data_IF_354702157321
#
_entry.id   IF_354702157321
#
_cell.length_a   1.000
_cell.length_b   1.000
_cell.length_c   1.000
_cell.angle_alpha   90.00
_cell.angle_beta   90.00
_cell.angle_gamma   90.00
#
_symmetry.space_group_name_H-M   'P 1'
#
loop_
_entity.id
_entity.type
_entity.pdbx_description
1 polymer ?
#
# COMPACT_ATOMS: atom_id res chain seq x y z
N UNK A 1 -3.15 -10.17 -17.27
CA UNK A 1 -2.28 -9.71 -16.07
C UNK A 1 -3.34 -8.29 -15.80
N UNK A 2 -3.55 -7.97 -14.22
CA UNK A 2 -4.13 -6.83 -13.86
C UNK A 2 -3.24 -5.96 -13.36
N UNK A 3 -3.03 -4.48 -13.51
CA UNK A 3 -2.55 -3.88 -12.75
C UNK A 3 -3.10 -2.98 -11.69
N UNK A 4 -2.70 -2.98 -10.36
CA UNK A 4 -3.76 -2.21 -9.19
C UNK A 4 -1.97 -0.73 -8.75
N UNK A 5 -2.43 0.06 -9.13
CA UNK A 5 -1.57 1.38 -8.48
C UNK A 5 -2.05 1.90 -7.28
N UNK A 6 -1.20 1.72 -6.50
CA UNK A 6 -1.04 2.51 -5.28
C UNK A 6 -0.74 3.77 -5.06
N UNK A 7 -1.50 4.87 -4.64
CA UNK A 7 -0.71 6.22 -4.89
C UNK A 7 -0.79 6.73 -3.56
N UNK A 8 0.03 7.73 -2.67
CA UNK A 8 0.23 8.37 -1.78
C UNK A 8 -0.39 9.89 -1.90
N UNK A 9 -1.22 10.40 -0.79
CA UNK A 9 -1.20 11.55 -1.19
C UNK A 9 -0.97 12.35 -0.01
N UNK A 10 -1.09 13.12 1.11
CA UNK A 10 -0.70 14.55 1.25
C UNK A 10 0.55 14.40 2.53
N UNK A 11 1.07 13.07 2.97
CA UNK A 11 1.92 13.01 3.77
C UNK A 11 2.91 11.34 3.42
N UNK A 12 4.12 11.64 3.13
CA UNK A 12 5.06 10.50 3.20
C UNK A 12 4.80 9.37 4.93
N UNK A 13 4.55 8.27 4.57
CA UNK A 13 4.42 7.28 6.17
C UNK A 13 3.16 7.39 6.07
N UNK A 14 2.22 7.23 5.22
CA UNK A 14 0.40 7.33 5.83
C UNK A 14 0.06 5.91 5.56
N UNK A 15 0.74 4.82 5.21
CA UNK A 15 0.85 3.71 5.07
C UNK A 15 0.66 3.13 3.66
N UNK A 16 0.96 3.52 2.52
CA UNK A 16 1.00 2.76 1.60
C UNK A 16 0.79 1.28 1.24
N UNK A 17 2.00 1.25 2.05
CA UNK A 17 2.94 0.04 1.71
C UNK A 17 1.70 -0.66 2.43
N UNK A 18 1.10 -0.59 3.75
CA UNK A 18 -0.06 -1.63 4.37
C UNK A 18 -0.91 -1.79 3.64
N UNK A 19 -1.73 -0.71 3.08
CA UNK A 19 -2.64 -0.86 2.17
C UNK A 19 -2.30 -1.97 0.97
N UNK A 20 -1.39 -1.79 0.32
CA UNK A 20 -0.40 -2.60 -0.35
C UNK A 20 -0.67 -4.24 -0.13
N UNK A 21 0.16 -3.89 0.93
CA UNK A 21 0.50 -5.16 1.33
C UNK A 21 -1.49 -6.29 1.89
N UNK A 22 -1.98 -5.57 2.43
CA UNK A 22 -3.32 -5.77 2.59
C UNK A 22 -4.33 -6.40 1.66
N UNK A 23 -4.43 -5.43 0.64
CA UNK A 23 -4.80 -5.75 -0.41
C UNK A 23 -4.56 -7.07 -1.27
N UNK A 24 -2.73 -7.16 -1.55
CA UNK A 24 -2.13 -8.64 -1.76
C UNK A 24 -2.43 -9.78 -0.57
N UNK A 25 -2.74 -9.76 0.08
CA UNK A 25 -3.27 -10.42 1.27
C UNK A 25 -4.60 -11.13 1.13
N UNK A 26 -5.31 -9.89 0.50
CA UNK A 26 -6.87 -10.34 0.56
C UNK A 26 -6.78 -11.14 -1.10
N UNK A 27 -6.44 -10.76 -1.67
CA UNK A 27 -6.71 -10.87 -3.22
C UNK A 27 -5.92 -12.73 -3.12
N UNK A 28 -4.81 -12.82 -2.52
CA UNK A 28 -3.91 -13.98 -2.56
C UNK A 28 -4.97 -15.01 -1.70
N UNK A 29 -5.52 -14.87 -0.68
CA UNK A 29 -6.88 -15.39 0.06
C UNK A 29 -7.81 -15.89 -0.67
N UNK A 30 -7.84 -14.95 -1.61
CA UNK A 30 -9.05 -14.93 -2.63
C UNK A 30 -8.69 -16.09 -3.99
N UNK A 31 -7.10 -16.39 -4.23
CA UNK A 31 -7.18 -17.95 -4.98
C UNK A 31 -6.24 -17.17 -5.99
N UNK A 32 -6.06 -15.80 -6.36
CA UNK A 32 -5.66 -14.81 -7.08
C UNK A 32 -3.96 -15.17 -6.66
N UNK A 33 -3.43 -15.04 -7.80
CA UNK A 33 -1.75 -15.20 -7.85
C UNK A 33 -1.48 -13.56 -8.06
N UNK A 34 -0.33 -13.24 -7.01
CA UNK A 34 -0.27 -11.53 -6.81
C UNK A 34 1.10 -11.79 -7.09
N UNK A 35 1.53 -10.13 -7.37
CA UNK A 35 2.87 -9.77 -7.38
C UNK A 35 3.12 -8.38 -7.18
N UNK A 36 3.67 -7.81 -6.62
CA UNK A 36 3.97 -6.51 -6.02
C UNK A 36 5.45 -5.78 -6.27
N UNK A 37 5.24 -4.64 -7.19
CA UNK A 37 6.12 -3.81 -7.20
C UNK A 37 6.30 -2.27 -6.73
N UNK A 38 7.57 -2.30 -6.09
CA UNK A 38 7.41 -0.91 -6.01
C UNK A 38 8.72 0.06 -6.08
N UNK A 39 7.96 1.26 -6.62
CA UNK A 39 8.80 2.12 -7.51
C UNK A 39 8.80 3.11 -5.92
N UNK A 40 10.33 3.57 -6.02
CA UNK A 40 11.00 4.48 -4.96
C UNK A 40 11.52 5.74 -5.88
N UNK A 41 10.86 7.02 -6.10
CA UNK A 41 11.08 8.01 -6.76
C UNK A 41 12.41 8.30 -6.35
N UNK A 42 12.86 8.04 -5.48
CA UNK A 42 14.39 8.64 -4.89
C UNK A 42 15.55 8.00 -6.17
N UNK A 43 16.82 9.70 -5.98
CA UNK A 43 18.18 9.24 -6.89
C UNK A 43 18.76 9.12 -5.88
N UNK A 44 19.05 7.15 -5.68
CA UNK A 44 20.12 6.69 -5.45
C UNK A 44 20.93 5.67 -5.55
N UNK A 45 20.84 6.07 -7.16
CA UNK A 45 21.87 5.19 -8.17
C UNK A 45 22.55 6.42 -9.38
N UNK A 46 24.00 6.70 -9.09
CA UNK A 46 24.01 7.26 -10.14
C UNK A 46 23.91 7.07 -11.54
N UNK A 47 23.76 8.26 -12.47
CA UNK A 47 22.67 7.91 -13.66
C UNK A 47 24.33 7.94 -15.30
N UNK A 48 25.89 7.05 -14.65
CA UNK A 48 26.26 7.22 -15.19
C UNK A 48 26.69 6.34 -16.60
N UNK A 49 25.47 5.50 -16.77
CA UNK A 49 25.11 4.65 -18.06
C UNK A 49 24.56 4.71 -18.99
N UNK A 50 24.01 6.00 -19.14
CA UNK A 50 23.27 6.53 -20.59
C UNK A 50 24.12 6.79 -21.70
N UNK A 51 25.06 6.02 -22.40
CA UNK A 51 25.67 6.61 -23.52
C UNK A 51 24.97 7.77 -24.55
N UNK A 52 25.33 9.19 -24.61
CA UNK A 52 24.31 9.75 -25.57
C UNK A 52 24.46 9.63 -27.28
N UNK A 53 25.67 8.54 -27.27
CA UNK A 53 26.06 8.34 -28.64
C UNK A 53 25.26 7.45 -29.49
N UNK A 54 24.62 6.25 -28.72
CA UNK A 54 23.69 5.19 -29.44
C UNK A 54 22.02 5.47 -29.73
N UNK A 55 21.71 6.83 -28.84
CA UNK A 55 20.24 7.24 -28.92
C UNK A 55 19.65 8.50 -29.29
N UNK A 56 20.53 9.26 -29.66
CA UNK A 56 19.75 10.87 -29.94
C UNK A 56 19.25 11.60 -29.02
N UNK A 57 18.76 12.63 -28.92
CA UNK A 57 18.42 12.68 -27.62
C UNK A 57 17.57 12.52 -26.58
N UNK A 58 17.93 12.17 -25.76
CA UNK A 58 17.01 11.17 -24.35
C UNK A 58 16.00 12.31 -24.11
N UNK A 59 14.82 12.46 -24.12
CA UNK A 59 13.31 13.21 -23.49
C UNK A 59 12.77 12.46 -22.28
N UNK A 60 12.30 12.96 -21.58
CA UNK A 60 11.99 12.06 -20.28
C UNK A 60 10.55 11.45 -20.53
N UNK A 61 9.66 12.36 -22.10
CA UNK A 61 8.68 11.94 -22.65
C UNK A 61 9.16 11.98 -23.69
N UNK A 62 8.84 10.80 -24.65
CA UNK A 62 8.58 9.14 -24.26
C UNK A 62 9.40 8.18 -23.63
N UNK A 63 10.65 8.66 -23.83
CA UNK A 63 11.87 7.46 -23.90
C UNK A 63 11.76 6.97 -22.56
N UNK A 64 11.57 7.93 -21.02
CA UNK A 64 11.60 7.43 -19.85
C UNK A 64 10.29 6.60 -19.21
N UNK A 65 9.63 7.46 -20.20
CA UNK A 65 7.66 6.96 -19.63
C UNK A 65 7.70 5.65 -19.59
N UNK A 66 8.09 5.29 -21.49
CA UNK A 66 8.13 3.81 -21.77
C UNK A 66 9.13 2.83 -21.38
N UNK A 67 10.39 3.07 -20.52
CA UNK A 67 11.50 2.60 -20.03
C UNK A 67 10.81 2.12 -19.23
N UNK A 68 10.15 2.87 -17.90
CA UNK A 68 9.35 2.56 -16.60
C UNK A 68 8.33 1.30 -17.66
N UNK A 69 7.38 1.52 -17.84
CA UNK A 69 6.22 0.97 -18.43
C UNK A 69 6.83 -0.66 -19.23
N UNK A 70 7.61 -0.48 -19.99
CA UNK A 70 8.41 -2.12 -20.58
C UNK A 70 8.98 -2.26 -19.16
N UNK A 71 9.43 -2.30 -18.33
CA UNK A 71 10.03 -2.56 -17.45
C UNK A 71 8.94 -3.04 -16.46
N UNK A 72 8.07 -2.69 -16.07
CA UNK A 72 6.78 -2.57 -14.93
C UNK A 72 6.10 -4.26 -15.53
N UNK A 73 6.01 -4.15 -17.00
CA UNK A 73 5.06 -4.96 -17.53
C UNK A 73 5.92 -6.54 -17.89
N UNK A 74 7.05 -6.20 -18.22
CA UNK A 74 8.04 -7.21 -18.11
C UNK A 74 8.37 -7.99 -16.36
N UNK A 75 8.51 -7.19 -15.35
CA UNK A 75 8.77 -7.77 -13.92
C UNK A 75 7.64 -8.19 -13.46
N UNK A 76 6.18 -7.35 -13.52
CA UNK A 76 4.79 -7.85 -13.27
C UNK A 76 4.37 -9.79 -13.63
N UNK A 77 5.03 -10.10 -14.81
CA UNK A 77 4.68 -11.12 -15.83
C UNK A 77 6.13 -12.39 -14.87
N UNK A 78 6.38 -11.82 -13.96
CA UNK A 78 7.71 -13.12 -13.44
C UNK A 78 7.08 -14.08 -12.43
N UNK A 79 7.48 -15.00 -11.98
CA UNK A 79 6.66 -15.47 -11.17
C UNK A 79 7.66 -15.44 -9.76
N UNK A 80 6.74 -15.10 -8.63
CA UNK A 80 7.24 -14.78 -7.44
C UNK A 80 7.34 -15.73 -6.40
N UNK A 81 6.27 -16.73 -6.52
CA UNK A 81 6.44 -17.93 -5.53
C UNK A 81 6.92 -19.49 -6.26
N UNK A 82 6.45 -20.79 -5.21
CA UNK A 82 6.92 -21.59 -6.05
C UNK A 82 5.85 -22.37 -6.58
N UNK A 83 4.72 -21.61 -6.85
CA UNK A 83 3.87 -22.29 -7.75
C UNK A 83 4.74 -21.92 -9.64
N UNK A 84 5.48 -21.26 -9.62
CA UNK A 84 6.06 -20.71 -11.11
C UNK A 84 4.54 -20.30 -12.28
N UNK A 85 4.03 -19.85 -11.42
CA UNK A 85 2.70 -19.30 -12.29
C UNK A 85 2.73 -17.76 -12.19
N UNK A 86 2.77 -17.51 -13.81
CA UNK A 86 2.64 -16.16 -13.73
C UNK A 86 1.73 -15.28 -13.37
N UNK A 87 1.66 -14.17 -12.85
CA UNK A 87 0.94 -13.52 -11.91
C UNK A 87 -0.42 -13.09 -12.61
N UNK A 88 -1.23 -13.00 -12.27
CA UNK A 88 -2.83 -12.21 -12.43
C UNK A 88 -3.06 -10.98 -11.86
N UNK A 89 -2.23 -10.74 -10.98
CA UNK A 89 -2.25 -9.17 -10.42
C UNK A 89 -1.20 -8.63 -9.85
N UNK A 90 -1.02 -7.48 -10.65
CA UNK A 90 0.51 -6.67 -10.29
C UNK A 90 0.29 -5.09 -9.41
N UNK A 91 0.43 -5.74 -8.48
CA UNK A 91 0.57 -3.95 -6.88
C UNK A 91 1.48 -3.39 -7.46
N UNK A 92 1.36 -2.28 -7.98
CA UNK A 92 2.80 -1.01 -8.15
C UNK A 92 2.31 0.03 -6.80
N UNK A 93 3.48 0.08 -5.95
CA UNK A 93 3.46 0.71 -5.10
C UNK A 93 4.47 2.06 -5.28
N UNK A 94 3.40 3.48 -5.67
CA UNK A 94 4.67 4.68 -6.09
C UNK A 94 4.88 5.61 -4.78
N UNK A 95 5.86 5.15 -4.58
CA UNK A 95 6.42 5.59 -3.14
C UNK A 95 6.55 7.45 -3.44
N UNK A 96 6.80 8.32 -2.36
CA UNK A 96 6.82 9.79 -2.33
C UNK A 96 5.32 9.87 -1.95
N UNK A 97 4.98 11.30 -2.62
CA UNK A 97 3.68 11.46 -2.70
C UNK A 97 3.05 12.19 -4.10
N UNK A 98 1.85 12.35 -4.28
CA UNK A 98 1.47 13.05 -5.65
C UNK A 98 1.55 14.43 -5.27
N UNK A 99 2.29 15.01 -6.29
CA UNK A 99 2.93 16.55 -6.03
C UNK A 99 4.46 16.69 -6.39
N UNK A 100 5.17 15.81 -5.83
CA UNK A 100 6.58 15.70 -6.42
C UNK A 100 7.36 15.73 -7.11
N UNK A 101 8.15 16.25 -7.36
CA UNK A 101 9.30 16.12 -8.69
C UNK A 101 9.18 15.22 -9.10
N UNK A 102 9.77 14.21 -8.56
CA UNK A 102 10.23 13.73 -8.10
C UNK A 102 9.67 12.13 -8.50
N UNK A 103 7.94 12.52 -8.37
CA UNK A 103 7.10 11.44 -8.83
C UNK A 103 6.54 11.59 -10.49
N UNK A 104 6.67 13.11 -10.94
CA UNK A 104 6.38 13.41 -12.12
C UNK A 104 6.61 12.28 -13.09
N UNK A 105 7.92 11.64 -13.52
CA UNK A 105 8.16 10.71 -14.45
C UNK A 105 7.28 9.68 -14.40
N UNK A 106 7.00 9.33 -12.98
CA UNK A 106 6.24 8.37 -12.57
C UNK A 106 4.63 8.28 -12.87
N UNK A 107 4.36 9.42 -12.56
CA UNK A 107 2.97 9.30 -12.97
C UNK A 107 2.40 9.38 -14.33
N UNK A 108 3.62 10.34 -14.96
CA UNK A 108 2.99 9.81 -16.51
C UNK A 108 2.77 8.91 -17.17
N UNK A 109 4.29 7.84 -16.77
CA UNK A 109 4.05 6.60 -17.27
C UNK A 109 2.97 5.95 -17.22
N UNK A 110 2.54 5.68 -15.88
CA UNK A 110 1.13 5.28 -15.56
C UNK A 110 0.25 5.74 -16.13
N UNK A 111 -0.20 7.17 -16.43
CA UNK A 111 -1.10 7.41 -16.85
C UNK A 111 -1.44 6.94 -18.24
N UNK A 112 -0.40 6.82 -18.86
CA UNK A 112 0.34 6.51 -20.49
C UNK A 112 0.05 4.55 -20.32
N UNK A 113 0.28 3.85 -19.29
CA UNK A 113 0.38 3.11 -19.03
C UNK A 113 -1.48 2.37 -18.65
N UNK A 114 -2.38 3.24 -18.83
CA UNK A 114 -3.48 2.88 -17.75
C UNK A 114 -4.09 3.00 -19.66
N UNK A 115 -4.11 3.74 -20.57
CA UNK A 115 -4.49 3.71 -22.02
C UNK A 115 -3.93 2.54 -22.90
N UNK A 116 -2.80 2.13 -22.29
CA UNK A 116 -2.19 0.90 -23.09
C UNK A 116 -2.60 -0.47 -22.70
N UNK A 117 -2.65 -0.90 -21.45
CA UNK A 117 -3.61 -1.96 -20.95
C UNK A 117 -5.15 -1.63 -20.66
N UNK A 118 -6.18 -0.64 -21.35
CA UNK A 118 -7.10 -0.67 -20.72
C UNK A 118 -7.61 -0.61 -19.09
N UNK A 119 -8.86 0.63 -19.20
CA UNK A 119 -9.19 0.62 -17.51
C UNK A 119 -9.77 -0.69 -17.18
N UNK A 120 -10.51 -1.71 -17.61
CA UNK A 120 -10.34 -2.77 -17.15
C UNK A 120 -9.33 -3.42 -16.58
N UNK A 121 -8.14 -3.01 -17.12
CA UNK A 121 -7.22 -3.80 -16.63
C UNK A 121 -5.55 -2.99 -16.09
N UNK A 122 -6.70 -1.88 -15.12
CA UNK A 122 -5.75 -1.21 -14.18
C UNK A 122 -6.88 -0.13 -13.68
N UNK A 123 -6.14 -0.27 -12.69
CA UNK A 123 -7.06 0.18 -10.94
C UNK A 123 -5.83 1.16 -10.45
N UNK A 124 -6.36 2.43 -9.92
CA UNK A 124 -5.70 3.86 -9.10
C UNK A 124 -6.41 3.67 -7.82
N UNK A 125 -5.82 3.06 -7.25
CA UNK A 125 -6.34 3.51 -5.76
C UNK A 125 -5.27 4.67 -5.06
N UNK A 126 -6.13 5.17 -4.32
CA UNK A 126 -5.17 6.58 -3.64
C UNK A 126 -5.57 6.68 -1.98
N UNK A 127 -4.35 6.19 -1.38
CA UNK A 127 -4.00 7.12 0.22
C UNK A 127 -3.75 8.30 0.27
N UNK A 128 -5.04 8.34 1.12
CA UNK A 128 -5.23 9.95 1.98
C UNK A 128 -5.59 9.79 3.00
N UNK A 129 -4.97 11.02 3.49
CA UNK A 129 -4.93 11.23 5.45
C UNK A 129 -6.81 12.05 6.01
N UNK A 130 -7.09 11.54 6.67
CA UNK A 130 -8.19 12.46 7.01
C UNK A 130 -8.12 12.40 8.20
N UNK A 131 -7.66 13.49 9.09
CA UNK A 131 -7.56 13.99 10.87
C UNK A 131 -8.76 14.02 11.36
N UNK A 132 -8.75 13.26 11.73
CA UNK A 132 -10.14 14.21 13.37
C UNK A 132 -9.03 14.75 14.62
N UNK A 133 -9.01 16.19 14.12
CA UNK A 133 -7.98 17.03 15.32
C UNK A 133 -9.27 16.85 16.20
N UNK A 134 -8.27 16.99 17.75
CA UNK A 134 -9.01 16.59 19.29
C UNK A 134 -9.56 17.69 19.75
N UNK A 135 -9.12 18.67 19.13
CA UNK A 135 -9.39 20.55 19.42
C UNK A 135 -10.80 20.99 18.58
N UNK A 136 -11.13 20.10 17.82
CA UNK A 136 -12.07 20.75 16.77
C UNK A 136 -12.97 19.35 16.78
N UNK A 137 -13.00 17.78 16.89
CA UNK A 137 -13.85 17.45 17.26
C UNK A 137 -14.73 16.44 15.63
N UNK A 138 -14.18 17.25 14.48
CA UNK A 138 -14.59 17.01 12.90
C UNK A 138 -13.45 16.44 12.24
N UNK A 139 -13.48 15.30 11.65
CA UNK A 139 -12.39 14.76 10.44
C UNK A 139 -12.24 15.88 9.03
N UNK A 140 -11.08 16.22 9.22
CA UNK A 140 -10.86 17.38 8.42
C UNK A 140 -10.27 16.77 6.95
N UNK A 141 -11.85 16.83 5.97
CA UNK A 141 -11.64 15.86 4.34
C UNK A 141 -10.84 17.24 3.59
N UNK A 142 -10.70 18.48 4.06
CA UNK A 142 -10.13 19.05 2.57
C UNK A 142 -8.54 18.48 2.20
N UNK A 143 -7.41 18.25 3.00
CA UNK A 143 -6.54 17.74 2.48
C UNK A 143 -6.53 16.63 1.62
N UNK A 144 -7.33 15.83 1.74
CA UNK A 144 -7.78 14.88 0.90
C UNK A 144 -8.21 15.36 -1.03
N UNK A 145 -9.27 16.03 -0.48
CA UNK A 145 -9.63 16.97 -1.47
C UNK A 145 -8.63 17.80 -2.49
N UNK A 146 -7.67 17.97 -2.17
CA UNK A 146 -6.58 18.77 -2.69
C UNK A 146 -5.54 17.53 -3.14
N UNK A 147 -5.33 16.58 -2.75
CA UNK A 147 -4.50 15.25 -2.96
C UNK A 147 -5.03 14.48 -4.08
N UNK A 148 -6.46 14.53 -4.21
CA UNK A 148 -7.32 13.77 -5.19
C UNK A 148 -7.53 14.91 -6.33
N UNK A 149 -7.62 16.21 -6.47
CA UNK A 149 -7.14 17.07 -7.32
C UNK A 149 -5.93 17.04 -7.85
N UNK A 150 -5.13 17.33 -7.64
CA UNK A 150 -3.23 16.86 -7.88
C UNK A 150 -3.24 15.60 -8.87
N UNK A 151 -3.89 14.57 -8.22
CA UNK A 151 -3.70 13.37 -9.50
C UNK A 151 -4.03 13.28 -10.26
N UNK A 152 -5.23 13.93 -10.75
CA UNK A 152 -6.00 14.42 -11.55
C UNK A 152 -5.78 15.48 -11.97
N UNK A 153 -4.95 16.10 -11.90
CA UNK A 153 -4.37 17.17 -12.90
C UNK A 153 -3.46 17.04 -13.76
N UNK A 154 -2.65 15.99 -12.78
CA UNK A 154 -1.72 14.53 -13.51
C UNK A 154 -2.12 13.80 -14.54
N UNK A 155 -3.62 13.30 -14.46
CA UNK A 155 -4.02 12.49 -15.77
C UNK A 155 -4.26 10.72 -14.68
N UNK A 156 -4.72 11.23 -13.68
CA UNK A 156 -4.94 9.86 -13.14
C UNK A 156 -6.17 10.09 -12.58
N UNK A 157 -7.10 9.25 -12.62
CA UNK A 157 -8.29 9.15 -11.49
C UNK A 157 -8.40 8.11 -10.51
N UNK A 158 -8.62 8.43 -8.89
CA UNK A 158 -8.61 6.96 -7.90
C UNK A 158 -10.09 7.02 -8.59
N UNK A 159 -9.88 5.42 -8.42
CA UNK A 159 -11.02 4.32 -8.84
C UNK A 159 -11.39 4.14 -7.38
N UNK A 160 -10.44 4.05 -6.27
CA UNK A 160 -10.66 3.52 -5.30
C UNK A 160 -10.19 4.33 -3.84
N UNK A 161 -10.61 5.45 -3.35
CA UNK A 161 -9.96 5.73 -2.31
C UNK A 161 -10.10 5.65 -0.71
N UNK A 162 -8.51 5.33 -0.07
CA UNK A 162 -8.69 4.92 0.88
C UNK A 162 -8.56 6.01 1.89
N UNK A 163 -9.25 5.99 3.03
CA UNK A 163 -8.92 7.09 4.07
C UNK A 163 -8.31 6.39 4.92
N UNK A 164 -6.93 6.88 5.62
CA UNK A 164 -6.98 7.26 6.85
C UNK A 164 -7.21 7.56 8.12
N UNK A 165 -7.76 6.98 8.62
CA UNK A 165 -8.06 7.75 10.16
C UNK A 165 -8.29 7.24 11.48
N UNK A 166 -7.96 8.12 12.27
CA UNK A 166 -7.79 7.80 13.92
C UNK A 166 -9.31 7.36 14.65
N UNK A 167 -10.37 7.90 13.35
CA UNK A 167 -11.64 7.65 14.27
C UNK A 167 -12.50 6.88 13.04
N UNK A 168 -13.84 6.47 13.22
CA UNK A 168 -14.26 6.30 12.17
C UNK A 168 -15.05 7.72 11.71
N UNK A 169 -15.38 7.39 10.38
CA UNK A 169 -15.55 8.08 9.24
C UNK A 169 -17.17 7.75 9.50
N UNK A 170 -18.02 8.98 9.63
CA UNK A 170 -19.94 8.81 9.53
C UNK A 170 -19.87 8.95 7.99
N UNK A 171 -21.07 8.46 7.76
CA UNK A 171 -21.64 8.30 6.95
C UNK A 171 -21.70 9.58 5.79
N UNK A 172 -22.31 10.75 6.21
CA UNK A 172 -21.96 12.34 5.78
C UNK A 172 -20.65 12.58 5.14
N UNK A 173 -19.62 11.96 5.97
CA UNK A 173 -18.37 12.64 5.57
C UNK A 173 -18.00 11.78 4.38
N UNK A 174 -18.33 10.28 4.32
CA UNK A 174 -17.93 9.48 3.32
C UNK A 174 -18.64 9.71 1.77
N UNK A 175 -19.93 10.12 2.31
CA UNK A 175 -20.61 10.54 1.05
C UNK A 175 -19.89 11.91 0.79
N UNK A 176 -19.50 13.50 1.52
CA UNK A 176 -18.94 14.20 0.86
C UNK A 176 -17.37 14.06 0.49
N UNK A 177 -16.66 12.97 0.75
CA UNK A 177 -15.62 12.71 0.58
C UNK A 177 -15.62 11.78 -1.24
N UNK A 178 -17.32 11.45 -1.26
CA UNK A 178 -17.11 10.62 -2.81
C UNK A 178 -17.67 11.95 -3.57
N UNK A 179 -18.45 12.82 -2.71
CA UNK A 179 -18.69 13.84 -4.03
C UNK A 179 -17.27 14.78 -4.28
N UNK A 180 -16.74 15.33 -3.57
CA UNK A 180 -15.37 16.24 -3.78
C UNK A 180 -14.29 15.19 -4.68
N UNK A 181 -14.37 14.39 -4.02
CA UNK A 181 -13.08 13.10 -4.59
C UNK A 181 -13.77 12.88 -6.09
N UNK A 182 -14.69 12.84 -6.63
CA UNK A 182 -15.28 12.03 -7.82
C UNK A 182 -14.92 10.63 -7.38
N UNK A 183 -15.21 10.10 -6.23
CA UNK A 183 -15.25 8.59 -6.62
C UNK A 183 -16.76 7.78 -5.73
N UNK A 184 -17.29 6.90 -6.15
CA UNK A 184 -18.38 6.41 -5.74
C UNK A 184 -18.12 6.19 -4.35
N UNK A 185 -19.55 6.16 -3.39
CA UNK A 185 -19.25 6.20 -2.28
C UNK A 185 -19.15 4.83 -1.27
N UNK A 186 -19.78 3.89 -2.06
CA UNK A 186 -18.97 2.39 -2.11
C UNK A 186 -17.36 2.06 -1.95
N UNK A 187 -16.80 2.86 -2.49
CA UNK A 187 -15.52 2.70 -2.95
C UNK A 187 -14.50 4.12 -2.08
N UNK A 188 -14.87 4.60 -1.02
CA UNK A 188 -14.55 5.18 -0.27
C UNK A 188 -14.14 4.61 1.10
N UNK A 189 -13.15 4.00 1.07
CA UNK A 189 -12.97 2.80 2.11
C UNK A 189 -12.16 3.27 3.10
N UNK A 190 -12.49 3.26 4.05
CA UNK A 190 -11.82 3.24 5.49
C UNK A 190 -10.44 2.90 6.49
N UNK A 191 -9.44 3.39 6.51
CA UNK A 191 -8.53 2.47 7.13
C UNK A 191 -8.14 3.04 8.03
N UNK A 192 -9.03 2.34 9.01
CA UNK A 192 -8.73 2.71 10.97
C UNK A 192 -7.41 2.30 11.23
N UNK A 193 -7.19 3.55 12.25
CA UNK A 193 -5.69 2.84 13.05
C UNK A 193 -6.06 1.52 13.83
N UNK A 194 -4.75 0.72 14.15
CA UNK A 194 -5.81 -0.60 14.88
C UNK A 194 -4.27 -0.82 15.35
N UNK A 195 -4.91 -1.32 16.77
CA UNK A 195 -3.88 -2.42 17.47
C UNK A 195 -2.71 -2.89 17.22
N UNK A 196 -3.24 -3.44 16.15
CA UNK A 196 -2.11 -4.62 15.36
C UNK A 196 -2.18 -4.29 13.86
N UNK A 197 -0.96 -4.43 13.37
CA UNK A 197 -1.30 -4.77 12.11
C UNK A 197 -1.81 -5.68 10.83
N UNK A 198 -1.69 -6.64 11.10
CA UNK A 198 -2.43 -7.49 10.83
C UNK A 198 -3.70 -7.81 11.03
N UNK A 199 -4.84 -6.71 11.85
CA UNK A 199 -5.95 -6.65 11.84
C UNK A 199 -6.70 -5.68 9.91
N UNK A 200 -5.62 -4.71 9.75
CA UNK A 200 -5.58 -4.09 8.76
C UNK A 200 -6.90 -4.98 7.23
N UNK A 201 -6.04 -6.07 6.89
CA UNK A 201 -6.39 -7.28 5.93
C UNK A 201 -8.53 -7.04 6.07
N UNK A 202 -8.55 -7.87 7.52
CA UNK A 202 -9.83 -7.81 7.77
C UNK A 202 -11.21 -6.95 7.96
N UNK A 203 -9.85 -5.81 8.20
CA UNK A 203 -11.46 -4.40 8.33
C UNK A 203 -11.29 -3.57 7.17
N UNK A 204 -10.56 -4.16 5.64
CA UNK A 204 -10.71 -3.79 4.66
C UNK A 204 -11.15 -4.98 4.12
N UNK A 205 -11.71 -6.30 4.40
CA UNK A 205 -12.52 -6.86 3.63
C UNK A 205 -13.85 -7.09 3.97
N UNK A 206 -14.37 -6.66 5.79
CA UNK A 206 -15.51 -6.36 6.37
C UNK A 206 -15.75 -5.02 5.66
N UNK A 207 -15.27 -4.48 4.98
CA UNK A 207 -15.86 -3.45 3.81
C UNK A 207 -16.17 -3.79 2.23
N UNK A 208 -15.92 -4.99 1.98
CA UNK A 208 -15.98 -5.77 0.54
C UNK A 208 -15.32 -5.63 -0.50
N UNK A 209 -13.93 -5.14 -0.14
CA UNK A 209 -12.82 -4.84 -0.98
C UNK A 209 -12.39 -5.95 -2.19
N UNK A 210 -12.40 -6.79 -1.64
CA UNK A 210 -11.95 -8.23 -2.64
C UNK A 210 -13.46 -7.90 -4.13
N UNK A 211 -14.84 -7.83 -3.37
CA UNK A 211 -15.69 -7.58 -4.43
C UNK A 211 -15.85 -6.48 -5.39
N UNK A 212 -14.91 -5.38 -4.62
CA UNK A 212 -14.97 -4.08 -5.08
C UNK A 212 -14.27 -4.34 -6.31
N UNK A 213 -12.77 -4.88 -6.33
CA UNK A 213 -11.77 -5.24 -7.11
C UNK A 213 -12.31 -6.09 -8.42
N UNK A 214 -12.88 -7.18 -7.94
CA UNK A 214 -13.35 -7.80 -9.18
C UNK A 214 -14.77 -7.46 -10.10
N UNK A 215 -15.62 -6.39 -8.90
CA UNK A 215 -16.38 -5.88 -10.16
C UNK A 215 -15.60 -4.57 -11.40
N UNK A 216 -14.56 -4.24 -10.26
CA UNK A 216 -13.74 -3.31 -11.35
C UNK A 216 -13.27 -3.79 -12.59
N UNK A 217 -12.49 -5.36 -12.22
CA UNK A 217 -11.77 -5.90 -13.27
C UNK A 217 -12.83 -6.80 -14.24
N UNK A 218 -14.25 -6.56 -13.81
CA UNK A 218 -14.84 -7.78 -14.72
C UNK A 218 -14.06 -8.82 -14.69
N UNK A 219 -13.85 -9.38 -13.23
CA UNK A 219 -13.58 -10.70 -12.73
C UNK A 219 -14.47 -11.77 -11.92
N UNK A 220 -14.64 -12.75 -12.21
CA UNK A 220 -15.30 -13.64 -11.51
C UNK A 220 -14.64 -14.55 -10.60
N UNK A 221 -15.09 -14.67 -8.95
CA UNK A 221 -14.54 -14.85 -8.07
C UNK A 221 -13.83 -16.48 -8.74
N UNK A 222 -12.77 -17.13 -7.56
CA UNK A 222 -12.43 -17.65 -8.16
C UNK A 222 -12.93 -18.82 -7.14
N UNK A 223 -13.25 -20.17 -7.37
CA UNK A 223 -13.42 -21.39 -6.80
C UNK A 223 -12.46 -21.50 -5.28
N UNK A 224 -13.02 -21.56 -4.20
CA UNK A 224 -12.00 -21.96 -3.09
C UNK A 224 -12.88 -23.06 -2.43
N UNK A 225 -12.24 -23.31 -1.73
CA UNK A 225 -12.02 -24.79 -0.61
C UNK A 225 -13.32 -24.60 0.14
N UNK A 226 -13.64 -25.13 1.26
CA UNK A 226 -15.33 -24.75 2.41
C UNK A 226 -14.46 -23.75 3.06
N UNK A 227 -13.24 -23.42 3.21
CA UNK A 227 -13.15 -22.30 4.51
C UNK A 227 -13.01 -20.75 3.44
N UNK A 228 -13.79 -19.73 4.18
CA UNK A 228 -13.89 -18.23 4.34
C UNK A 228 -12.26 -18.24 3.30
N UNK A 229 -12.10 -16.92 2.69
CA UNK A 229 -10.53 -16.66 2.03
C UNK A 229 -9.26 -16.55 3.26
N UNK A 230 -10.50 -15.95 4.15
CA UNK A 230 -9.22 -15.33 5.32
C UNK A 230 -9.23 -15.75 6.72
N UNK A 231 -10.10 -16.89 7.19
CA UNK A 231 -10.48 -18.04 8.12
C UNK A 231 -8.53 -17.72 8.87
N UNK A 232 -8.04 -18.69 8.09
CA UNK A 232 -6.10 -18.79 8.47
C UNK A 232 -5.81 -17.53 9.17
N UNK A 233 -5.85 -16.36 8.37
CA UNK A 233 -5.86 -14.67 8.98
C UNK A 233 -6.35 -14.50 10.14
N UNK A 234 -7.72 -14.54 10.42
CA UNK A 234 -8.78 -14.77 11.43
C UNK A 234 -8.17 -14.91 12.88
N UNK A 235 -8.12 -16.54 12.28
CA UNK A 235 -7.69 -17.14 13.37
C UNK A 235 -6.23 -17.16 13.63
N UNK A 236 -5.23 -16.21 13.39
CA UNK A 236 -4.02 -15.59 13.67
C UNK A 236 -4.24 -14.60 14.37
N UNK A 237 -4.90 -14.03 13.95
CA UNK A 237 -5.14 -12.68 14.25
C UNK A 237 -5.73 -12.15 15.98
N UNK A 238 -6.61 -13.40 15.98
CA UNK A 238 -7.31 -13.74 17.41
C UNK A 238 -6.17 -14.62 18.78
N UNK A 239 -5.58 -15.40 17.95
CA UNK A 239 -4.74 -15.85 18.81
C UNK A 239 -3.45 -14.37 19.55
N UNK A 240 -3.29 -13.56 18.31
CA UNK A 240 -2.27 -12.35 18.79
C UNK A 240 -2.61 -11.32 19.86
N UNK A 241 -4.28 -11.36 19.30
CA UNK A 241 -5.23 -10.30 20.35
C UNK A 241 -5.40 -11.07 22.02
N UNK A 242 -5.54 -12.28 21.53
CA UNK A 242 -5.46 -13.24 23.10
C UNK A 242 -4.38 -13.61 23.77
N UNK A 243 -3.25 -13.04 23.51
CA UNK A 243 -1.56 -14.03 24.13
C UNK A 243 -1.92 -13.34 25.38
N UNK A 244 -1.80 -14.01 26.60
CA UNK A 244 -1.74 -13.67 28.07
C UNK A 244 -0.28 -13.48 28.28
N UNK A 245 0.36 -14.71 27.92
CA UNK A 245 1.59 -14.60 28.60
C UNK A 245 3.12 -14.01 27.75
N UNK A 246 3.74 -12.99 28.72
CA UNK A 246 4.76 -12.33 28.07
C UNK A 246 5.86 -12.47 28.02
N UNK A 247 7.28 -13.04 27.33
CA UNK A 247 7.68 -13.15 26.92
C UNK A 247 8.85 -11.92 26.65
N UNK A 248 9.64 -10.96 27.46
CA UNK A 248 10.70 -9.76 27.21
C UNK A 248 12.16 -10.27 26.16
N UNK A 249 12.28 -9.92 25.61
CA UNK A 249 13.70 -9.92 24.84
C UNK A 249 14.11 -8.68 24.56
N UNK A 250 15.93 -8.69 25.51
CA UNK A 250 16.47 -7.30 25.10
C UNK A 250 17.06 -7.07 24.00
N UNK A 251 16.43 -6.35 23.34
CA UNK A 251 17.48 -6.22 21.67
C UNK A 251 18.73 -4.75 21.88
N UNK A 252 19.76 -5.12 22.18
CA UNK A 252 21.00 -4.35 21.90
C UNK A 252 21.13 -3.68 20.50
N UNK A 253 20.89 -2.39 20.59
CA UNK A 253 21.08 -1.58 19.33
C UNK A 253 21.91 -0.20 19.43
N UNK A 254 22.17 -0.19 18.10
CA UNK A 254 22.84 1.46 18.04
C UNK A 254 22.23 2.46 18.61
N UNK A 255 20.73 2.93 17.55
CA UNK A 255 19.98 3.62 18.10
C UNK A 255 19.11 3.26 19.24
N UNK A 256 18.47 4.40 20.39
CA UNK A 256 17.33 4.19 20.83
C UNK A 256 16.42 5.08 20.67
N UNK A 257 16.68 5.94 19.92
CA UNK A 257 15.16 7.17 19.67
C UNK A 257 14.96 6.76 17.99
N UNK A 258 15.46 6.25 17.05
CA UNK A 258 15.09 5.71 16.22
C UNK A 258 14.36 4.49 15.78
N UNK A 259 13.08 4.22 16.29
CA UNK A 259 12.21 2.91 16.23
C UNK A 259 12.33 2.25 14.60
N UNK A 260 12.02 2.88 13.63
CA UNK A 260 12.44 2.77 12.49
C UNK A 260 13.45 1.87 11.86
N UNK A 261 14.42 1.86 12.56
CA UNK A 261 15.62 1.73 12.32
C UNK A 261 15.98 -0.04 12.58
N UNK A 262 14.89 -0.42 13.53
CA UNK A 262 14.41 -1.78 13.64
C UNK A 262 12.98 -2.38 13.93
N UNK A 263 12.49 -1.69 12.56
CA UNK A 263 10.73 -1.70 12.37
C UNK A 263 10.62 -3.46 11.62
N UNK A 264 11.76 -4.09 10.96
CA UNK A 264 11.70 -4.93 10.79
C UNK A 264 11.76 -6.09 11.74
N UNK A 265 12.44 -5.91 12.59
CA UNK A 265 13.03 -6.93 14.09
C UNK A 265 11.68 -6.58 14.64
N UNK A 266 11.11 -5.64 15.01
CA UNK A 266 9.87 -5.36 15.65
C UNK A 266 8.56 -5.91 15.28
N UNK A 267 8.23 -5.81 13.85
CA UNK A 267 7.29 -6.48 13.04
C UNK A 267 7.64 -8.33 13.58
N UNK A 268 8.67 -8.44 13.31
CA UNK A 268 8.99 -10.35 13.66
C UNK A 268 8.97 -10.41 15.12
N UNK A 269 8.93 -9.53 16.11
CA UNK A 269 8.65 -9.82 17.49
C UNK A 269 7.35 -9.46 17.49
N UNK A 270 6.54 -8.75 17.38
CA UNK A 270 4.71 -8.88 17.29
C UNK A 270 4.20 -10.30 16.68
N UNK A 271 4.85 -11.18 16.00
CA UNK A 271 4.61 -12.35 15.87
C UNK A 271 4.54 -13.56 17.35
N UNK A 272 3.75 -13.13 17.89
CA UNK A 272 3.28 -14.32 18.83
C UNK A 272 3.33 -15.60 18.31
N UNK A 273 4.34 -16.16 18.93
CA UNK A 273 4.87 -17.44 18.90
C UNK A 273 4.04 -18.41 19.82
N UNK A 274 3.21 -19.58 19.64
CA UNK A 274 2.13 -20.02 20.50
C UNK A 274 1.97 -19.19 21.46
N UNK A 275 1.19 -17.97 21.37
CA UNK A 275 0.20 -17.08 22.44
C UNK A 275 1.20 -16.35 22.99
N UNK A 276 2.33 -16.25 22.80
CA UNK A 276 3.20 -15.73 23.86
C UNK A 276 3.55 -14.03 23.49
N UNK A 277 3.28 -13.13 24.00
CA UNK A 277 3.05 -11.74 23.78
C UNK A 277 5.08 -11.38 23.80
N UNK A 278 5.57 -11.10 22.41
CA UNK A 278 7.03 -10.68 22.76
C UNK A 278 7.44 -8.76 23.08
N UNK A 279 7.95 -8.55 24.34
CA UNK A 279 7.97 -7.63 24.69
C UNK A 279 9.55 -7.24 24.46
N UNK A 280 9.96 -6.54 23.43
CA UNK A 280 11.05 -6.27 22.94
C UNK A 280 12.01 -4.43 24.19
N UNK A 281 13.12 -4.91 24.79
CA UNK A 281 13.41 -3.81 25.47
C UNK A 281 14.50 -3.82 24.84
N UNK A 282 14.76 -2.18 24.20
CA UNK A 282 16.07 -2.05 23.56
C UNK A 282 17.11 -1.15 24.15
N UNK A 283 18.84 -1.47 24.22
CA UNK A 283 19.21 -0.78 25.09
C UNK A 283 20.64 -0.31 24.61
N UNK A 284 21.26 0.73 24.31
CA UNK A 284 22.06 1.40 23.56
C UNK A 284 22.95 0.62 23.91
N UNK A 285 24.24 0.05 22.89
CA UNK A 285 24.86 -0.22 22.99
C UNK A 285 26.27 0.28 23.88
N UNK A 286 26.46 1.49 23.38
CA UNK A 286 27.07 2.42 24.54
C UNK A 286 26.74 2.28 26.09
N UNK A 287 25.66 2.16 26.41
CA UNK A 287 25.58 1.72 27.97
C UNK A 287 25.79 0.53 28.51
N UNK A 288 26.56 -0.63 27.41
CA UNK A 288 26.62 -1.86 27.91
C UNK A 288 28.22 -1.98 28.11
N UNK A 289 29.20 -0.56 27.14
CA UNK A 289 30.20 -0.29 27.35
C UNK A 289 31.33 0.10 28.75
N UNK A 290 30.09 0.63 29.55
CA UNK A 290 30.26 1.85 30.40
C UNK A 290 30.33 0.48 32.07
N UNK A 291 30.20 -1.09 32.02
CA UNK A 291 30.71 -1.65 33.10
C UNK A 291 31.88 -2.33 32.63
#
# INVERSE_FOLDING_TARGET
>A
MKYLLVTGGVISGIGKGIVSSSIGAIMKANGWVVTCIKIDPYLNIDAGTFSPYEHGEVYVVPHITDAIQEWVIRVAERPVDASNRVPELCLIELGGTIGDIESMPFVEAFRQLQYRVGSKNFCCVHVSLVPNLSTVGEPKTKPTQVSIRELRARGLQADILFCRCNSELSPHVIEKLGLFCQVPTDRVIQVRDVDNLYQVPLALESQKLSTLLLQHFDLEPKELGTDPPLAAWEAMVDHMLHASDTVRIAVAGKYTKLSDAYLSLLKVNCMTYDGIYINGAYFPFERLLSI
#
